data_IF_008099928649
#
_entry.id   IF_008099928649
#
_cell.length_a   1.000
_cell.length_b   1.000
_cell.length_c   1.000
_cell.angle_alpha   90.00
_cell.angle_beta   90.00
_cell.angle_gamma   90.00
#
_symmetry.space_group_name_H-M   'P 1'
#
loop_
_entity.id
_entity.type
_entity.pdbx_description
1 polymer ?
#
# COMPACT_ATOMS: atom_id res chain seq x y z
N UNK A 1 -6.42 21.24 -8.78
CA UNK A 1 -8.12 21.73 -9.00
C UNK A 1 -9.50 20.83 -7.99
N UNK A 2 -8.70 19.66 -7.36
CA UNK A 2 -9.69 18.92 -6.89
C UNK A 2 -9.55 19.15 -5.43
N UNK A 3 -8.15 19.54 -5.29
CA UNK A 3 -7.67 20.13 -3.96
C UNK A 3 -8.39 20.93 -3.16
N UNK A 4 -8.86 21.94 -3.97
CA UNK A 4 -9.64 22.93 -3.55
C UNK A 4 -10.63 23.07 -3.67
N UNK A 5 -11.83 22.09 -4.58
CA UNK A 5 -12.95 22.25 -4.34
C UNK A 5 -13.34 21.11 -3.22
N UNK A 6 -12.48 20.34 -2.87
CA UNK A 6 -12.77 19.19 -1.22
C UNK A 6 -12.28 20.17 -0.59
N UNK A 7 -11.79 21.15 -0.09
CA UNK A 7 -11.95 21.92 0.79
C UNK A 7 -12.71 23.10 1.25
N UNK A 8 -13.53 23.14 0.01
CA UNK A 8 -14.73 23.92 -0.46
C UNK A 8 -15.71 22.94 0.49
N UNK A 9 -15.97 22.37 -0.09
CA UNK A 9 -16.73 21.23 0.84
C UNK A 9 -17.07 20.93 2.25
N UNK A 10 -16.58 21.23 2.53
CA UNK A 10 -16.13 20.65 4.42
C UNK A 10 -16.60 22.12 4.54
N UNK A 11 -17.32 21.22 5.97
CA UNK A 11 -17.59 22.24 6.77
C UNK A 11 -16.60 23.39 7.62
N UNK A 12 -17.50 24.60 7.87
CA UNK A 12 -16.51 25.12 8.80
C UNK A 12 -16.13 24.37 9.82
N UNK A 13 -17.02 23.63 10.68
CA UNK A 13 -16.01 23.24 11.89
C UNK A 13 -15.14 21.97 11.54
N UNK A 14 -15.50 21.30 10.15
CA UNK A 14 -13.80 20.34 9.94
C UNK A 14 -12.72 21.65 9.72
N UNK A 15 -13.38 22.44 8.98
CA UNK A 15 -11.96 23.22 8.72
C UNK A 15 -11.44 23.70 9.84
N UNK A 16 -12.06 24.49 10.75
CA UNK A 16 -11.42 24.72 11.86
C UNK A 16 -10.63 23.70 12.89
N UNK A 17 -11.16 22.40 12.60
CA UNK A 17 -10.74 21.30 13.98
C UNK A 17 -9.49 21.00 13.06
N UNK A 18 -9.61 20.30 11.62
CA UNK A 18 -8.09 19.73 11.13
C UNK A 18 -7.32 20.93 10.21
N UNK A 19 -7.96 21.96 10.06
CA UNK A 19 -7.02 23.32 8.84
C UNK A 19 -6.70 22.51 8.24
N UNK A 20 -6.20 23.40 7.41
CA UNK A 20 -5.34 23.51 5.88
C UNK A 20 -4.17 23.20 5.90
N UNK A 21 -3.71 23.20 6.72
CA UNK A 21 -1.90 22.36 6.49
C UNK A 21 -1.98 20.77 6.63
N UNK A 22 -2.37 20.34 7.49
CA UNK A 22 -3.57 18.72 7.35
C UNK A 22 -3.63 18.58 6.47
N UNK A 23 -4.78 18.94 5.91
CA UNK A 23 -5.12 18.77 4.77
C UNK A 23 -4.93 18.71 3.15
N UNK A 24 -3.59 19.27 3.13
CA UNK A 24 -2.80 19.47 2.42
C UNK A 24 -1.88 18.28 2.44
N UNK A 25 -1.52 18.45 3.49
CA UNK A 25 -0.21 16.95 3.54
C UNK A 25 -1.35 15.26 3.49
N UNK A 26 -2.36 15.36 3.62
CA UNK A 26 -3.11 14.15 3.25
C UNK A 26 -3.68 13.80 2.03
N UNK A 27 -4.06 15.33 1.34
CA UNK A 27 -4.04 15.05 -0.46
C UNK A 27 -3.10 14.70 -0.97
N UNK A 28 -1.64 15.32 -0.76
CA UNK A 28 -0.12 15.26 -1.07
C UNK A 28 0.07 14.03 -1.17
N UNK A 29 0.02 13.15 -0.07
CA UNK A 29 0.28 11.53 0.25
C UNK A 29 -0.41 11.15 -0.31
N UNK A 30 -2.11 11.27 -0.18
CA UNK A 30 -2.87 10.70 -1.11
C UNK A 30 -2.61 10.23 -2.60
N UNK A 31 -2.39 11.30 -3.27
CA UNK A 31 -2.10 11.30 -4.52
C UNK A 31 -0.74 11.08 -5.16
N UNK A 32 0.35 11.28 -4.10
CA UNK A 32 1.46 9.99 -4.56
C UNK A 32 1.07 8.44 -4.39
N UNK A 33 0.75 8.05 -3.11
CA UNK A 33 0.15 6.65 -3.17
C UNK A 33 -0.95 6.31 -4.62
N UNK A 34 -1.50 7.39 -5.04
CA UNK A 34 -2.49 7.03 -6.29
C UNK A 34 -1.62 7.10 -7.51
N UNK A 35 -0.63 7.81 -7.54
CA UNK A 35 0.04 8.01 -8.88
C UNK A 35 1.16 6.74 -8.78
N UNK A 36 1.60 6.32 -7.61
CA UNK A 36 2.62 4.99 -7.34
C UNK A 36 1.94 4.11 -7.47
N UNK A 37 0.58 3.64 -8.24
CA UNK A 37 -0.34 2.84 -7.95
C UNK A 37 0.74 1.42 -9.21
N UNK A 38 1.11 0.12 -9.24
CA UNK A 38 1.24 -0.57 -10.23
C UNK A 38 0.37 -0.73 -11.19
N UNK A 39 0.66 -0.28 -12.28
CA UNK A 39 -0.63 -0.47 -13.23
C UNK A 39 -0.65 -2.18 -13.94
N UNK A 40 0.55 -2.53 -13.58
CA UNK A 40 0.01 -4.31 -13.78
C UNK A 40 -0.65 -4.59 -12.78
N UNK A 41 -1.77 -5.43 -13.37
CA UNK A 41 -2.64 -6.04 -12.31
C UNK A 41 -2.63 -7.72 -12.69
N UNK A 42 -1.47 -8.28 -13.39
CA UNK A 42 -1.21 -9.77 -13.21
C UNK A 42 -0.99 -10.16 -11.85
N UNK A 43 -0.65 -9.35 -10.60
CA UNK A 43 -0.89 -10.52 -8.96
C UNK A 43 -1.80 -10.30 -8.69
N UNK A 44 -2.75 -9.62 -9.39
CA UNK A 44 -4.28 -9.26 -8.92
C UNK A 44 -4.92 -10.53 -9.70
N UNK A 45 -4.64 -10.95 -10.83
CA UNK A 45 -5.62 -11.79 -11.87
C UNK A 45 -4.95 -13.45 -11.51
N UNK A 46 -3.63 -13.71 -10.83
CA UNK A 46 -3.11 -15.00 -10.52
C UNK A 46 -3.57 -15.07 -9.46
N UNK A 47 -3.77 -14.67 -8.22
CA UNK A 47 -4.41 -14.71 -7.26
C UNK A 47 -6.07 -15.13 -6.92
N UNK A 48 -6.78 -14.34 -8.03
CA UNK A 48 -7.74 -15.13 -8.48
C UNK A 48 -7.95 -16.35 -9.42
N UNK A 49 -6.95 -16.69 -10.30
CA UNK A 49 -6.69 -17.91 -10.84
C UNK A 49 -6.52 -18.57 -9.77
N UNK A 50 -5.53 -18.83 -9.11
CA UNK A 50 -5.25 -19.44 -7.71
C UNK A 50 -6.62 -19.89 -6.51
N UNK A 51 -7.16 -18.87 -6.27
CA UNK A 51 -8.58 -18.72 -6.07
C UNK A 51 -9.79 -20.08 -6.45
N UNK A 52 -9.65 -20.18 -7.46
CA UNK A 52 -10.35 -20.54 -8.33
C UNK A 52 -10.17 -22.06 -8.67
N UNK A 53 -8.56 -22.62 -8.61
CA UNK A 53 -7.90 -23.61 -9.22
C UNK A 53 -7.12 -24.67 -7.71
N UNK A 54 -7.13 -23.82 -6.82
CA UNK A 54 -6.40 -24.43 -5.40
C UNK A 54 -7.95 -25.48 -4.90
N UNK A 55 -7.36 -26.88 -4.28
CA UNK A 55 -8.25 -28.16 -3.82
C UNK A 55 -8.54 -27.91 -2.74
N UNK A 56 -7.84 -27.04 -2.01
CA UNK A 56 -8.31 -26.33 -0.52
C UNK A 56 -8.18 -24.59 -0.78
N UNK A 57 -9.68 -24.07 -0.78
CA UNK A 57 -9.14 -22.55 -0.71
C UNK A 57 -9.09 -21.91 0.66
N UNK A 58 -8.25 -20.82 0.37
CA UNK A 58 -8.43 -20.14 1.62
C UNK A 58 -9.36 -18.72 1.97
N UNK A 59 -9.63 -18.58 3.22
CA UNK A 59 -10.33 -17.59 3.82
C UNK A 59 -9.74 -15.84 2.50
N UNK A 60 -8.54 -15.72 2.84
CA UNK A 60 -8.11 -14.78 2.37
C UNK A 60 -6.83 -15.14 1.32
N UNK A 61 -7.10 -14.53 0.38
CA UNK A 61 -5.81 -14.06 -0.72
C UNK A 61 -5.32 -12.72 -0.60
N UNK A 62 -4.31 -12.70 -1.00
CA UNK A 62 -3.11 -10.81 -0.93
C UNK A 62 -2.52 -11.32 -2.11
N UNK A 63 -3.58 -10.55 -2.83
CA UNK A 63 -2.62 -10.07 -5.09
C UNK A 63 -1.24 -9.13 -4.56
N UNK A 64 -0.31 -9.89 -4.31
CA UNK A 64 0.79 -9.02 -4.13
C UNK A 64 1.77 -10.14 -4.68
N UNK A 65 3.14 -9.40 -5.54
CA UNK A 65 4.29 -9.99 -5.83
C UNK A 65 4.72 -10.57 -4.81
N UNK A 66 5.65 -11.91 -5.68
CA UNK A 66 6.39 -12.56 -4.67
C UNK A 66 7.77 -11.98 -3.58
N UNK A 67 8.31 -10.72 -4.46
CA UNK A 67 8.76 -9.78 -3.73
C UNK A 67 8.34 -9.12 -2.30
N UNK A 68 6.93 -8.68 -2.82
CA UNK A 68 5.91 -8.27 -1.62
C UNK A 68 5.96 -9.14 -0.46
N UNK A 69 5.48 -10.53 -0.80
CA UNK A 69 4.96 -11.32 -0.41
C UNK A 69 6.36 -11.71 0.89
N UNK A 70 7.04 -12.09 0.38
CA UNK A 70 8.69 -12.71 1.31
C UNK A 70 8.95 -10.92 2.34
N UNK A 71 9.10 -9.80 1.70
CA UNK A 71 8.84 -9.08 2.37
C UNK A 71 8.10 -8.81 3.91
N UNK A 72 6.95 -9.30 3.35
CA UNK A 72 5.54 -9.41 4.44
C UNK A 72 6.06 -10.35 5.34
N UNK A 73 5.89 -11.25 4.74
CA UNK A 73 6.33 -12.93 5.67
C UNK A 73 7.67 -12.46 6.56
N UNK A 74 8.74 -12.20 6.44
CA UNK A 74 9.85 -11.49 7.01
C UNK A 74 9.86 -10.64 8.28
N UNK A 75 9.20 -9.28 7.91
CA UNK A 75 8.02 -8.69 8.73
C UNK A 75 7.21 -9.09 9.83
N UNK A 76 6.39 -9.93 9.62
CA UNK A 76 5.39 -10.40 10.22
C UNK A 76 6.12 -12.04 11.14
N UNK A 77 6.92 -12.79 11.14
CA UNK A 77 7.29 -13.64 11.45
C UNK A 77 9.06 -13.40 12.16
N UNK A 78 9.54 -12.88 11.47
CA UNK A 78 11.01 -12.53 12.05
C UNK A 78 11.58 -11.11 12.72
N UNK A 79 12.14 -11.36 14.02
CA UNK A 79 12.42 -10.11 14.59
C UNK A 79 13.00 -9.25 14.32
N UNK A 80 13.13 -7.61 14.32
CA UNK A 80 13.40 -6.72 13.48
C UNK A 80 14.63 -6.68 13.44
N UNK A 81 16.22 -7.39 13.82
CA UNK A 81 17.06 -6.81 13.26
C UNK A 81 17.63 -7.87 12.17
N UNK A 82 16.56 -8.84 12.04
CA UNK A 82 16.50 -9.50 10.65
C UNK A 82 15.74 -8.96 9.13
N UNK A 83 14.79 -8.19 9.97
CA UNK A 83 14.30 -7.68 8.60
C UNK A 83 15.07 -6.21 8.44
N UNK A 84 15.88 -5.67 9.13
CA UNK A 84 16.65 -4.44 8.69
C UNK A 84 18.01 -5.21 8.08
N UNK A 85 18.47 -6.11 8.06
CA UNK A 85 19.05 -6.47 7.53
C UNK A 85 18.97 -7.26 5.75
N UNK A 86 18.11 -7.61 5.89
CA UNK A 86 16.82 -8.32 4.94
C UNK A 86 16.85 -7.35 3.48
N UNK A 87 16.95 -6.07 4.31
CA UNK A 87 15.82 -4.96 3.30
C UNK A 87 16.90 -4.05 3.32
N UNK A 88 18.12 -3.05 4.17
CA UNK A 88 19.27 -2.64 4.00
C UNK A 88 20.11 -3.01 3.23
N UNK A 89 20.56 -4.73 3.12
CA UNK A 89 21.60 -4.99 2.78
C UNK A 89 21.21 -6.22 1.56
N UNK A 90 20.22 -6.84 1.41
CA UNK A 90 20.18 -7.63 0.46
C UNK A 90 19.16 -7.04 -0.71
N UNK A 91 17.99 -6.97 -0.72
CA UNK A 91 16.99 -6.45 -1.47
C UNK A 91 17.59 -4.98 -1.91
N UNK A 92 18.25 -4.04 -1.29
CA UNK A 92 18.63 -2.66 -1.98
C UNK A 92 19.79 -3.02 -2.98
N UNK A 93 20.69 -4.27 -2.70
CA UNK A 93 21.51 -4.65 -4.12
C UNK A 93 21.43 -5.55 -4.71
N UNK A 94 19.79 -5.40 -5.46
CA UNK A 94 19.27 -6.64 -6.30
C UNK A 94 18.11 -5.88 -7.08
N UNK A 95 18.21 -4.47 -7.07
CA UNK A 95 17.26 -3.35 -8.44
C UNK A 95 18.80 -2.42 -8.67
#
# INVERSE_FOLDING_TARGET
MFAEEMWSYMDEEVRAAYGRPYFNDVVASRMLINRSGEANLTSVTDALADALVQKYPQERYQPMGLDLFIRVFVAQHFPEWVYDYFFIEFMNKLG
#
